data_IF_352129922288
#
_entry.id   IF_352129922288
#
_cell.length_a   1.000
_cell.length_b   1.000
_cell.length_c   1.000
_cell.angle_alpha   90.00
_cell.angle_beta   90.00
_cell.angle_gamma   90.00
#
_symmetry.space_group_name_H-M   'P 1'
#
loop_
_entity.id
_entity.type
_entity.pdbx_description
1 polymer ?
#
# COMPACT_ATOMS: atom_id res chain seq x y z
N UNK A 1 -22.66 7.91 4.45
CA UNK A 1 -21.68 8.33 3.14
C UNK A 1 -22.31 9.52 2.44
N UNK A 2 -21.54 10.62 3.16
CA UNK A 2 -22.68 11.50 2.08
C UNK A 2 -21.37 11.85 1.23
N UNK A 3 -21.26 11.15 0.30
CA UNK A 3 -20.23 11.73 -0.73
C UNK A 3 -21.55 12.42 -1.79
N UNK A 4 -22.99 12.44 -1.95
CA UNK A 4 -23.48 13.20 -3.03
C UNK A 4 -23.08 14.34 -2.90
N UNK A 5 -23.15 14.84 -1.39
CA UNK A 5 -23.14 16.57 -1.46
C UNK A 5 -21.84 17.03 -1.43
N UNK A 6 -20.87 16.57 -1.17
CA UNK A 6 -19.75 16.92 -1.80
C UNK A 6 -19.17 17.96 -2.98
N UNK A 7 -19.97 18.00 -3.60
CA UNK A 7 -19.52 18.70 -5.08
C UNK A 7 -20.11 19.87 -4.31
N UNK A 8 -21.28 19.97 -4.40
CA UNK A 8 -21.37 22.07 -3.68
C UNK A 8 -21.02 21.91 -2.55
N UNK A 9 -20.77 21.02 -1.70
CA UNK A 9 -19.92 22.22 -0.73
C UNK A 9 -18.91 21.76 -0.11
N UNK A 10 -17.53 21.51 -1.41
CA UNK A 10 -16.80 20.76 -1.53
C UNK A 10 -16.19 20.03 -0.10
N UNK A 11 -17.24 19.14 0.00
CA UNK A 11 -16.91 18.28 1.11
C UNK A 11 -16.02 16.72 0.71
N UNK A 12 -15.13 16.51 1.66
CA UNK A 12 -14.44 15.51 1.39
C UNK A 12 -14.61 14.27 1.96
N UNK A 13 -14.77 12.92 1.72
CA UNK A 13 -15.58 12.32 2.36
C UNK A 13 -14.39 11.26 2.82
N UNK A 14 -13.70 11.17 3.83
CA UNK A 14 -12.33 10.84 4.70
C UNK A 14 -12.16 8.91 4.39
N UNK A 15 -13.30 8.45 3.82
CA UNK A 15 -13.53 6.85 3.98
C UNK A 15 -13.22 6.82 2.21
N UNK A 16 -13.56 7.28 1.51
CA UNK A 16 -13.31 7.36 -0.09
C UNK A 16 -12.06 7.88 -0.28
N UNK A 17 -11.62 9.05 0.19
CA UNK A 17 -10.13 9.01 0.22
C UNK A 17 -9.01 7.87 0.54
N UNK A 18 -9.61 7.20 1.49
CA UNK A 18 -8.76 5.90 1.71
C UNK A 18 -8.63 4.94 1.01
N UNK A 19 -10.11 4.65 0.68
CA UNK A 19 -10.05 3.88 -0.28
C UNK A 19 -9.45 3.98 -1.95
N UNK A 20 -9.52 5.00 -2.29
CA UNK A 20 -9.01 5.56 -3.66
C UNK A 20 -6.99 5.71 -3.19
N UNK A 21 -6.90 5.76 -2.00
CA UNK A 21 -5.27 5.92 -1.59
C UNK A 21 -4.97 4.54 -1.70
N UNK A 22 -5.43 3.82 -1.45
CA UNK A 22 -5.04 2.25 -1.51
C UNK A 22 -5.41 0.99 -2.35
N UNK A 23 -6.33 1.90 -3.49
CA UNK A 23 -7.07 0.99 -4.51
C UNK A 23 -5.88 0.63 -5.43
N UNK A 24 -5.02 0.79 -5.44
CA UNK A 24 -4.36 0.42 -6.97
C UNK A 24 -3.90 -1.02 -6.90
N UNK A 25 -3.78 -1.93 -7.78
CA UNK A 25 -3.56 -3.32 -7.60
C UNK A 25 -2.75 -3.76 -6.75
N UNK A 26 -1.30 -3.43 -6.49
CA UNK A 26 -0.20 -3.78 -5.75
C UNK A 26 0.25 -3.03 -4.67
N UNK A 27 -1.16 -1.88 -3.97
CA UNK A 27 0.11 -1.16 -2.95
C UNK A 27 -0.29 -1.84 -1.84
N UNK A 28 -1.54 -2.78 -1.85
CA UNK A 28 -1.84 -3.19 -0.50
C UNK A 28 -0.77 -4.64 -0.62
N UNK A 29 -0.31 -5.66 -1.33
CA UNK A 29 0.70 -6.52 -1.28
C UNK A 29 2.06 -5.54 -0.67
N UNK A 30 2.72 -4.77 -1.31
CA UNK A 30 3.72 -3.81 -1.62
C UNK A 30 3.70 -3.28 -0.03
N UNK A 31 3.22 -3.04 0.36
CA UNK A 31 2.60 -2.12 1.91
C UNK A 31 2.91 -3.73 2.90
N UNK A 32 2.61 -4.94 2.42
CA UNK A 32 2.98 -6.28 3.55
C UNK A 32 3.81 -6.24 3.23
N UNK A 33 4.84 -6.47 1.96
CA UNK A 33 5.62 -7.14 1.98
C UNK A 33 7.08 -5.88 3.01
N UNK A 34 7.10 -4.40 2.73
CA UNK A 34 7.59 -3.98 3.65
C UNK A 34 7.51 -3.80 4.81
N UNK A 35 6.60 -4.35 5.76
CA UNK A 35 6.26 -4.48 6.76
C UNK A 35 6.74 -5.49 7.46
N UNK A 36 6.88 -6.60 6.11
CA UNK A 36 7.85 -7.97 6.84
C UNK A 36 9.11 -7.39 6.97
N UNK A 37 9.78 -6.61 6.33
CA UNK A 37 11.13 -6.53 6.37
C UNK A 37 11.53 -6.30 5.10
N UNK A 38 10.58 -6.05 3.49
CA UNK A 38 11.46 -5.91 2.47
C UNK A 38 11.76 -4.86 2.19
N UNK A 39 12.24 -4.10 1.89
CA UNK A 39 13.28 -2.81 1.56
C UNK A 39 13.31 -2.20 0.35
N UNK A 40 13.66 -3.00 -0.77
CA UNK A 40 14.32 -3.08 -2.05
C UNK A 40 13.29 -3.23 -3.06
N UNK A 41 12.96 -2.83 -4.37
CA UNK A 41 12.16 -3.12 -5.49
C UNK A 41 12.54 -4.85 -6.12
N UNK A 42 13.49 -4.95 -6.11
CA UNK A 42 14.09 -6.38 -6.28
C UNK A 42 13.33 -7.76 -5.56
N UNK A 43 13.40 -6.98 -3.99
CA UNK A 43 12.14 -7.64 -3.30
C UNK A 43 11.03 -8.08 -3.76
N UNK A 44 10.50 -6.86 -3.79
CA UNK A 44 9.25 -6.98 -4.11
C UNK A 44 8.77 -7.63 -5.21
N UNK A 45 9.72 -7.42 -6.08
CA UNK A 45 9.80 -8.35 -7.37
C UNK A 45 9.46 -9.60 -7.16
N UNK A 46 10.35 -10.09 -6.83
CA UNK A 46 10.17 -11.50 -6.21
C UNK A 46 8.96 -12.19 -5.28
N UNK A 47 8.71 -11.28 -4.39
CA UNK A 47 7.51 -11.31 -3.70
C UNK A 47 5.97 -11.57 -3.69
N UNK A 48 6.00 -10.52 -5.18
CA UNK A 48 4.87 -10.33 -5.30
C UNK A 48 4.01 -10.68 -7.00
N UNK A 49 4.16 -12.20 -6.99
CA UNK A 49 3.59 -12.16 -8.17
C UNK A 49 2.99 -11.63 -9.21
N UNK A 50 3.49 -11.35 -10.60
CA UNK A 50 3.04 -11.23 -11.72
C UNK A 50 3.06 -9.40 -11.74
N UNK A 51 3.63 -9.16 -10.80
CA UNK A 51 4.00 -7.45 -10.44
C UNK A 51 5.08 -7.26 -11.89
N UNK A 52 4.96 -6.40 -12.69
CA UNK A 52 6.33 -6.50 -13.55
C UNK A 52 6.76 -4.43 -12.90
N UNK A 53 8.11 -4.58 -13.20
CA UNK A 53 8.50 -3.48 -12.77
C UNK A 53 8.35 -2.40 -13.18
N UNK A 54 7.61 -1.63 -14.17
CA UNK A 54 7.20 -0.52 -14.27
C UNK A 54 5.95 0.04 -13.33
N UNK A 55 5.13 -0.99 -13.71
CA UNK A 55 4.06 -1.12 -12.55
C UNK A 55 4.58 -0.79 -11.45
N UNK A 56 5.26 -1.43 -10.58
CA UNK A 56 6.12 -1.55 -9.21
C UNK A 56 6.32 -0.38 -8.98
N UNK A 57 6.81 0.08 -9.90
CA UNK A 57 7.88 1.84 -9.72
C UNK A 57 6.46 2.73 -9.71
N UNK A 58 5.41 2.77 -10.40
CA UNK A 58 4.93 3.80 -10.43
C UNK A 58 4.11 3.77 -9.15
N UNK A 59 3.31 2.46 -8.62
CA UNK A 59 2.50 2.72 -7.55
C UNK A 59 3.43 3.11 -6.63
N UNK A 60 4.96 2.45 -6.54
CA UNK A 60 5.78 2.94 -5.21
C UNK A 60 5.92 4.36 -5.55
N UNK A 61 5.96 5.04 -6.64
CA UNK A 61 6.50 6.31 -6.61
C UNK A 61 4.51 7.05 -6.23
N UNK A 62 3.87 6.76 -6.26
CA UNK A 62 2.65 7.16 -5.78
C UNK A 62 2.32 7.19 -3.97
N UNK A 63 2.62 6.04 -4.22
CA UNK A 63 2.81 5.67 -2.51
C UNK A 63 4.09 7.32 -1.76
N UNK A 64 4.68 7.10 -2.31
CA UNK A 64 6.06 8.59 -2.02
C UNK A 64 5.07 9.55 -1.73
N UNK A 65 4.12 9.83 -3.14
CA UNK A 65 3.88 11.07 -3.11
C UNK A 65 2.53 11.22 -2.14
N UNK A 66 1.74 10.43 -1.34
CA UNK A 66 0.15 9.97 -0.70
C UNK A 66 1.45 10.01 0.73
N UNK A 67 2.67 10.04 1.09
CA UNK A 67 3.24 10.19 2.50
C UNK A 67 3.16 8.27 2.96
N UNK A 68 2.51 7.52 2.28
CA UNK A 68 3.02 6.29 3.03
C UNK A 68 3.95 5.74 3.04
N UNK A 69 4.90 5.85 1.91
CA UNK A 69 6.35 5.80 2.01
C UNK A 69 7.44 6.47 2.15
N UNK A 70 8.70 6.50 2.43
CA UNK A 70 10.08 6.92 2.17
C UNK A 70 10.68 6.32 1.42
N UNK A 71 11.64 7.09 0.23
CA UNK A 71 12.41 6.51 -0.27
C UNK A 71 13.52 6.90 0.04
N UNK A 72 14.44 6.33 0.11
CA UNK A 72 16.35 6.90 0.60
C UNK A 72 16.79 5.63 -0.64
N UNK A 73 17.88 7.16 -1.36
CA UNK A 73 18.50 6.57 -2.26
C UNK A 73 20.11 6.71 -1.61
N UNK A 74 21.02 5.53 -1.94
CA UNK A 74 22.16 5.53 -1.19
C UNK A 74 23.11 5.57 -2.43
N UNK A 75 24.26 6.10 -2.52
CA UNK A 75 25.01 6.97 -3.25
C UNK A 75 25.88 5.69 -3.47
N UNK A 76 25.95 4.54 -3.70
CA UNK A 76 26.60 3.70 -4.36
C UNK A 76 26.57 2.86 -5.49
N UNK A 77 27.54 1.87 -5.46
CA UNK A 77 27.73 1.40 -6.58
C UNK A 77 27.95 -0.22 -6.51
N UNK A 78 26.55 -0.63 -6.95
CA UNK A 78 25.35 -0.32 -7.95
C UNK A 78 24.80 0.74 -6.81
N UNK A 79 23.90 1.66 -7.51
CA UNK A 79 23.18 2.31 -6.81
C UNK A 79 22.30 1.47 -6.08
N UNK A 80 21.27 2.13 -5.17
CA UNK A 80 20.46 1.27 -4.51
C UNK A 80 19.79 2.23 -3.90
N UNK A 81 18.42 1.33 -3.94
CA UNK A 81 17.05 2.20 -3.24
C UNK A 81 16.13 1.63 -2.23
N UNK A 82 15.89 2.25 -1.18
CA UNK A 82 15.06 1.54 -0.14
C UNK A 82 13.93 2.06 0.12
N UNK A 83 12.74 1.56 0.21
CA UNK A 83 11.55 2.33 0.58
C UNK A 83 11.25 1.27 2.17
N UNK A 84 10.74 2.72 2.95
CA UNK A 84 10.45 2.30 4.47
C UNK A 84 8.53 2.86 4.71
N UNK A 85 8.11 2.29 5.52
CA UNK A 85 6.62 2.95 5.97
C UNK A 85 7.12 4.20 6.75
N UNK A 86 5.92 5.14 6.44
CA UNK A 86 6.18 6.28 6.93
C UNK A 86 5.12 6.14 8.50
N UNK A 87 4.88 6.98 9.49
CA UNK A 87 4.36 7.23 10.42
C UNK A 87 2.55 6.27 10.07
N UNK A 88 2.36 7.67 8.99
CA UNK A 88 1.15 7.23 8.16
C UNK A 88 1.22 5.88 7.31
N UNK A 89 1.73 5.57 6.75
CA UNK A 89 2.09 4.19 6.50
C UNK A 89 1.90 2.57 7.50
N UNK A 90 2.43 2.98 8.80
CA UNK A 90 2.32 2.41 10.06
C UNK A 90 1.12 2.63 10.46
N UNK A 91 0.16 3.59 9.91
CA UNK A 91 -0.99 3.49 10.53
C UNK A 91 -1.68 2.54 9.59
N UNK A 92 -1.85 2.89 8.48
CA UNK A 92 -2.32 1.77 7.64
C UNK A 92 -2.36 0.26 7.89
N UNK A 93 -1.17 -0.04 8.07
CA UNK A 93 -0.99 -1.47 8.36
C UNK A 93 -1.81 -1.93 9.62
N UNK A 94 -2.22 -1.01 10.75
CA UNK A 94 -2.77 -1.46 11.68
C UNK A 94 -4.34 -1.85 11.16
N UNK A 95 -4.61 -0.33 9.92
CA UNK A 95 -6.34 -1.07 9.33
C UNK A 95 -5.91 -1.88 8.87
N UNK A 96 -5.02 -2.34 8.06
CA UNK A 96 -5.04 -3.29 7.06
C UNK A 96 -5.08 -4.77 8.24
N UNK A 97 -4.66 -4.35 9.31
CA UNK A 97 -4.75 -5.83 10.32
C UNK A 97 -6.02 -6.62 10.28
N UNK A 98 -6.62 -4.97 10.48
CA UNK A 98 -8.34 -4.95 10.93
C UNK A 98 -9.18 -5.72 9.59
N UNK A 99 -8.37 -5.43 8.08
CA UNK A 99 -9.46 -5.74 7.24
C UNK A 99 -8.78 -7.03 7.06
N UNK A 100 -8.00 -7.27 7.47
CA UNK A 100 -7.50 -9.02 7.02
C UNK A 100 -8.05 -10.02 8.20
N UNK A 101 -8.35 -9.65 9.35
CA UNK A 101 -9.57 -10.39 10.10
C UNK A 101 -10.92 -10.05 9.84
N UNK A 102 -11.35 -9.13 9.40
CA UNK A 102 -12.86 -9.20 8.48
C UNK A 102 -12.99 -10.31 7.45
N UNK A 103 -11.77 -10.11 6.34
CA UNK A 103 -12.26 -10.46 5.29
C UNK A 103 -11.48 -12.13 6.15
N UNK A 104 -11.49 -12.63 7.15
CA UNK A 104 -11.39 -14.17 7.22
C UNK A 104 -12.75 -14.41 7.56
N UNK A 105 -13.96 -13.48 7.68
CA UNK A 105 -15.38 -13.69 8.16
C UNK A 105 -15.83 -14.64 6.60
N UNK A 106 -15.31 -13.81 5.66
CA UNK A 106 -15.42 -13.51 3.92
C UNK A 106 -15.30 -15.36 3.70
N UNK A 107 -14.29 -15.79 4.14
CA UNK A 107 -13.89 -17.46 3.71
C UNK A 107 -14.36 -18.27 4.21
N UNK A 108 -15.04 -19.54 3.70
CA UNK A 108 -15.42 -20.65 4.00
C UNK A 108 -15.07 -21.06 5.17
N UNK A 109 -15.25 -21.78 6.25
CA UNK A 109 -14.49 -22.42 6.80
C UNK A 109 -13.39 -23.28 6.34
N UNK A 110 -14.17 -24.59 5.81
CA UNK A 110 -13.27 -25.28 4.73
C UNK A 110 -12.39 -24.88 4.13
N UNK A 111 -12.19 -24.09 3.83
CA UNK A 111 -11.49 -23.76 2.67
C UNK A 111 -9.97 -22.37 3.31
N UNK A 112 -10.43 -22.06 4.62
CA UNK A 112 -9.57 -21.81 5.68
C UNK A 112 -7.96 -22.13 5.83
N UNK A 113 -7.06 -22.03 5.62
CA UNK A 113 -5.83 -22.42 5.84
C UNK A 113 -5.26 -22.07 6.43
#
# INVERSE_FOLDING_TARGET
METKGRAEENKICPLEVAVNTISGKWKIPIVWQINEGKKRPSEFLRGIAKVDRRVLNQQLTEMVDDGILTKQSFNELPPKVEYTLTELGEKLVEILWQLNDWGKLLIPEKEEV
#
